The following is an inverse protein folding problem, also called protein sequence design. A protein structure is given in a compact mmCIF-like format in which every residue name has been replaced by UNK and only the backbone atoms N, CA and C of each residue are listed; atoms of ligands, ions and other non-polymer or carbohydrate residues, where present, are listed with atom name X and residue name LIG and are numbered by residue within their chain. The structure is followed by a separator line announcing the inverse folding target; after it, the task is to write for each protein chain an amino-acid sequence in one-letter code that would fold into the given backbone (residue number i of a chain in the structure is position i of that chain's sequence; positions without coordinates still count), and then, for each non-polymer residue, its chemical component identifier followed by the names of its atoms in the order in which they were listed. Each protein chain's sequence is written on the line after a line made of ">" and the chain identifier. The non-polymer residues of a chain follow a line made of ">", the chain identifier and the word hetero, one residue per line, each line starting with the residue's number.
data_IF_703752777010
#
_entry.id   IF_703752777010
#
_cell.length_a   1.000
_cell.length_b   1.000
_cell.length_c   1.000
_cell.angle_alpha   90.00
_cell.angle_beta   90.00
_cell.angle_gamma   90.00
#
_symmetry.space_group_name_H-M   'P 1'
#
loop_
_entity.id
_entity.type
_entity.pdbx_description
1 polymer ?
#
# COMPACT_ATOMS: atom_id res chain seq x y z
N UNK A 1 32.94 4.86 -24.51
CA UNK A 1 32.35 4.08 -23.63
C UNK A 1 31.97 4.82 -22.43
N UNK A 2 30.18 5.09 -21.93
CA UNK A 2 30.04 5.83 -20.39
C UNK A 2 30.81 5.08 -19.68
N UNK A 3 31.88 6.19 -18.86
CA UNK A 3 31.94 5.55 -17.54
C UNK A 3 31.69 5.71 -16.29
N UNK A 4 30.16 5.73 -16.39
CA UNK A 4 29.02 5.30 -15.27
C UNK A 4 29.09 4.24 -14.71
N UNK A 5 29.35 3.66 -13.41
CA UNK A 5 29.08 2.67 -12.21
C UNK A 5 27.44 2.37 -12.73
N UNK A 6 26.84 1.22 -13.06
CA UNK A 6 25.78 0.19 -13.39
C UNK A 6 25.06 0.58 -11.96
N UNK A 7 23.69 0.94 -11.71
CA UNK A 7 23.09 0.89 -10.72
C UNK A 7 22.75 -0.64 -10.04
N UNK A 8 23.25 -1.19 -9.14
CA UNK A 8 22.91 -2.40 -8.10
C UNK A 8 21.10 -2.72 -8.53
N UNK A 9 21.48 -4.13 -8.76
CA UNK A 9 20.26 -4.73 -8.94
C UNK A 9 18.53 -4.67 -8.54
N UNK A 10 19.83 -4.57 -6.98
CA UNK A 10 18.52 -4.37 -5.56
C UNK A 10 18.26 -3.10 -5.66
N UNK A 11 18.51 -2.52 -6.23
CA UNK A 11 17.84 -0.79 -5.92
C UNK A 11 16.78 -0.54 -7.07
N UNK A 12 16.70 -1.25 -8.06
CA UNK A 12 15.14 -1.68 -9.09
C UNK A 12 15.35 -0.22 -10.24
N UNK A 13 15.39 0.64 -9.46
CA UNK A 13 14.81 1.99 -10.22
C UNK A 13 16.27 3.14 -9.69
N UNK A 14 16.31 3.72 -10.62
CA UNK A 14 17.25 4.84 -10.83
C UNK A 14 16.68 6.25 -10.01
N UNK A 15 15.48 6.59 -10.41
CA UNK A 15 14.32 7.30 -9.71
C UNK A 15 12.92 7.10 -9.74
N UNK A 16 12.84 7.24 -8.20
CA UNK A 16 11.55 7.32 -8.12
C UNK A 16 10.47 8.12 -7.64
N UNK A 17 9.87 8.20 -8.19
CA UNK A 17 8.34 9.27 -7.40
C UNK A 17 7.43 8.49 -6.89
N UNK A 18 6.95 8.91 -5.11
CA UNK A 18 6.39 8.50 -4.66
C UNK A 18 5.61 9.90 -4.16
N UNK A 19 4.08 9.01 -4.60
CA UNK A 19 3.14 10.70 -4.62
C UNK A 19 1.87 9.81 -3.25
N UNK A 20 1.26 10.81 -2.94
CA UNK A 20 0.24 10.37 -1.82
C UNK A 20 -1.12 9.02 -2.46
N UNK A 21 -1.95 8.76 -1.87
CA UNK A 21 -2.78 7.43 -2.45
C UNK A 21 -3.57 8.69 -3.35
N UNK A 22 -3.95 9.69 -2.44
CA UNK A 22 -4.85 10.88 -2.72
C UNK A 22 -4.50 11.76 -4.04
N UNK A 23 -3.41 11.24 -4.60
CA UNK A 23 -2.86 12.05 -5.77
C UNK A 23 -3.41 11.98 -6.89
N UNK A 24 -3.79 13.14 -7.55
CA UNK A 24 -4.32 13.67 -9.13
C UNK A 24 -5.69 13.87 -8.84
N UNK A 25 -6.18 13.72 -10.18
CA UNK A 25 -7.33 14.77 -10.32
C UNK A 25 -9.07 14.05 -9.47
N UNK A 26 -9.89 14.24 -8.86
CA UNK A 26 -10.99 13.44 -8.90
C UNK A 26 -11.46 12.79 -10.34
N UNK A 27 -12.17 11.58 -10.29
CA UNK A 27 -12.82 11.08 -11.33
C UNK A 27 -13.94 12.27 -11.68
N UNK A 28 -14.00 12.40 -12.98
CA UNK A 28 -15.24 13.33 -13.52
C UNK A 28 -16.80 12.52 -13.62
N UNK A 29 -17.60 12.82 -12.69
CA UNK A 29 -18.40 12.23 -12.44
C UNK A 29 -19.54 12.09 -13.49
N UNK A 30 -19.88 10.97 -13.75
CA UNK A 30 -20.72 11.05 -15.22
C UNK A 30 -22.23 11.07 -14.22
N UNK A 31 -22.84 10.97 -13.25
CA UNK A 31 -23.58 11.22 -12.45
C UNK A 31 -23.85 12.14 -11.19
N UNK A 32 -25.13 12.47 -10.76
CA UNK A 32 -25.16 13.17 -10.00
C UNK A 32 -24.98 13.06 -8.52
N UNK A 33 -24.59 11.92 -8.51
CA UNK A 33 -24.29 11.42 -7.04
C UNK A 33 -22.38 11.36 -6.89
N UNK A 34 -22.36 12.34 -5.53
CA UNK A 34 -21.26 12.32 -5.02
C UNK A 34 -20.53 10.96 -4.48
N UNK A 35 -19.41 10.80 -4.54
CA UNK A 35 -19.28 9.15 -3.60
C UNK A 35 -18.73 10.10 -2.08
N UNK A 36 -18.90 9.32 -1.47
CA UNK A 36 -18.08 9.41 -0.17
C UNK A 36 -16.51 9.08 -0.50
N UNK A 37 -15.63 9.88 0.65
CA UNK A 37 -14.25 9.90 0.43
C UNK A 37 -13.66 9.09 -0.72
N UNK A 38 -13.48 10.23 -2.03
CA UNK A 38 -13.31 9.91 -3.17
C UNK A 38 -11.48 9.69 -2.92
N UNK A 39 -10.67 8.42 -3.87
CA UNK A 39 -9.27 8.31 -3.62
C UNK A 39 -8.82 9.26 -4.00
N UNK A 40 -8.91 9.90 -4.98
CA UNK A 40 -8.32 11.12 -6.07
C UNK A 40 -9.00 12.61 -5.43
N UNK A 41 -8.14 13.04 -4.98
CA UNK A 41 -8.71 14.51 -4.49
C UNK A 41 -7.31 15.66 -4.62
N UNK A 42 -6.50 15.60 -5.49
CA UNK A 42 -5.80 16.54 -6.05
C UNK A 42 -4.69 16.71 -5.00
N UNK A 43 -4.87 15.81 -3.98
CA UNK A 43 -3.54 16.04 -3.16
C UNK A 43 -1.52 16.09 -3.69
N UNK A 44 -0.77 17.12 -3.59
CA UNK A 44 -0.01 17.53 -4.10
C UNK A 44 1.53 16.73 -3.25
N UNK A 45 1.38 16.03 -2.73
CA UNK A 45 1.94 15.30 -1.55
C UNK A 45 2.96 14.43 -2.29
N UNK A 46 4.38 14.70 -2.47
CA UNK A 46 5.22 13.97 -3.30
C UNK A 46 6.40 14.01 -2.82
N UNK A 47 7.08 13.32 -2.86
CA UNK A 47 8.67 12.70 -2.45
C UNK A 47 9.58 11.80 -3.64
N UNK A 48 10.72 12.37 -4.15
CA UNK A 48 11.37 12.41 -5.19
C UNK A 48 12.54 11.39 -4.72
N UNK A 49 12.39 10.11 -4.78
CA UNK A 49 14.02 9.28 -4.20
C UNK A 49 14.43 9.19 -5.77
N UNK A 50 16.21 9.36 -5.71
CA UNK A 50 16.91 9.24 -6.47
C UNK A 50 17.86 8.36 -6.22
N UNK A 51 18.44 7.32 -6.83
CA UNK A 51 19.87 7.04 -6.30
C UNK A 51 20.94 7.62 -6.98
N UNK A 52 22.00 7.94 -5.76
CA UNK A 52 23.27 8.71 -6.09
C UNK A 52 24.64 7.52 -5.68
N UNK A 53 25.48 7.75 -6.41
CA UNK A 53 26.94 7.49 -6.38
C UNK A 53 27.89 8.05 -6.18
N UNK A 54 28.38 8.43 -4.66
CA UNK A 54 29.17 9.21 -4.18
C UNK A 54 30.56 8.62 -3.71
N UNK A 55 30.66 8.07 -2.32
CA UNK A 55 31.10 6.96 -1.80
C UNK A 55 30.77 5.56 -1.82
N UNK A 56 29.69 5.77 -1.68
CA UNK A 56 28.55 4.35 -2.02
C UNK A 56 27.40 4.77 -2.18
N UNK A 57 26.73 3.71 -3.01
CA UNK A 57 25.40 4.14 -3.09
C UNK A 57 24.50 4.48 -2.00
N UNK A 58 23.48 5.63 -2.59
CA UNK A 58 22.74 6.12 -1.48
C UNK A 58 21.39 6.44 -2.21
N UNK A 59 20.42 6.67 -1.46
CA UNK A 59 19.10 7.32 -1.96
C UNK A 59 19.31 8.66 -1.30
N UNK A 60 19.05 9.73 -2.46
CA UNK A 60 18.76 11.39 -1.93
C UNK A 60 17.36 11.67 -2.56
N UNK A 61 16.60 12.39 -1.54
CA UNK A 61 15.25 12.82 -1.66
C UNK A 61 15.59 14.46 -2.98
N UNK A 62 15.08 14.27 -3.47
CA UNK A 62 15.52 15.56 -4.35
C UNK A 62 14.58 16.26 -4.59
N UNK A 63 13.36 16.13 -4.01
CA UNK A 63 11.59 16.71 -4.26
C UNK A 63 11.14 16.67 -3.09
N UNK A 64 11.16 17.04 -2.34
CA UNK A 64 9.94 16.98 -1.12
C UNK A 64 8.57 18.11 -1.36
N UNK A 65 7.36 17.28 -1.34
CA UNK A 65 6.24 18.22 -1.21
C UNK A 65 5.40 17.16 -0.20
N UNK A 66 5.43 17.86 1.53
CA UNK A 66 5.29 17.15 2.47
C UNK A 66 3.40 17.63 2.63
N UNK A 67 3.37 18.84 2.55
CA UNK A 67 1.70 18.95 2.78
C UNK A 67 0.69 18.52 1.92
N UNK A 68 0.03 17.67 2.66
CA UNK A 68 -1.44 17.16 2.26
C UNK A 68 -2.41 18.01 2.73
N UNK A 69 -3.50 17.83 1.40
CA UNK A 69 -4.89 18.14 1.75
C UNK A 69 -5.58 17.88 3.04
N UNK A 70 -5.46 16.52 2.49
CA UNK A 70 -6.26 15.55 3.62
C UNK A 70 -5.57 15.11 4.87
N UNK A 71 -6.41 14.41 5.89
CA UNK A 71 -5.79 13.99 7.01
C UNK A 71 -4.56 13.08 6.78
N UNK A 72 -3.64 12.91 7.51
CA UNK A 72 -2.96 11.94 7.18
C UNK A 72 -3.14 11.36 8.80
N UNK A 73 -2.72 9.73 8.91
CA UNK A 73 -2.80 9.40 10.23
C UNK A 73 -2.85 7.63 10.20
N UNK A 74 -1.83 6.97 11.34
CA UNK A 74 -1.69 5.52 11.03
C UNK A 74 -3.19 4.50 11.15
N UNK A 75 -3.91 5.10 12.00
CA UNK A 75 -5.30 4.65 11.85
C UNK A 75 -5.91 4.97 10.32
N UNK A 76 -6.02 6.00 9.86
CA UNK A 76 -6.68 6.15 8.51
C UNK A 76 -6.12 5.32 7.67
N UNK A 77 -4.30 4.91 7.68
CA UNK A 77 -4.02 4.20 6.21
C UNK A 77 -3.99 2.84 6.52
N UNK A 78 -4.32 2.19 8.02
CA UNK A 78 -4.79 0.86 8.28
C UNK A 78 -6.33 0.69 7.69
N UNK A 79 -6.98 1.53 7.94
CA UNK A 79 -8.22 1.41 6.91
C UNK A 79 -8.43 1.20 5.01
N UNK A 80 -6.93 1.62 5.03
CA UNK A 80 -6.77 1.19 2.99
C UNK A 80 -7.00 -0.24 3.03
N UNK A 81 -7.45 -0.46 2.01
CA UNK A 81 -7.21 -1.86 1.56
C UNK A 81 -6.35 -2.48 1.54
N UNK A 82 -4.95 -1.55 0.55
CA UNK A 82 -3.50 -2.05 0.51
C UNK A 82 -2.87 -2.66 2.11
N UNK A 83 -3.87 -1.85 3.20
CA UNK A 83 -3.38 -2.08 4.49
C UNK A 83 -3.66 -3.42 5.12
N UNK A 84 -4.62 -3.67 4.61
CA UNK A 84 -5.65 -4.74 5.18
C UNK A 84 -5.08 -5.95 3.98
N UNK A 85 -4.56 -5.89 3.07
CA UNK A 85 -4.82 -7.15 2.27
C UNK A 85 -3.25 -7.92 2.58
N UNK A 86 -3.15 -9.06 3.08
CA UNK A 86 -2.30 -10.25 2.58
C UNK A 86 -2.07 -10.57 1.15
N UNK A 87 -0.71 -10.46 0.51
CA UNK A 87 -0.72 -10.71 -0.77
C UNK A 87 0.29 -12.40 -0.97
N UNK A 88 0.55 -12.88 0.53
CA UNK A 88 0.85 -14.22 0.51
C UNK A 88 0.17 -15.47 0.23
N UNK A 89 -0.44 -15.97 -0.87
CA UNK A 89 -1.60 -16.92 -1.51
C UNK A 89 -0.70 -18.56 -0.39
N UNK A 90 -0.06 -18.78 -0.36
CA UNK A 90 0.39 -20.18 0.31
C UNK A 90 -0.54 -19.68 1.97
N UNK A 91 -0.10 -18.40 2.58
CA UNK A 91 -1.16 -17.92 3.55
C UNK A 91 -2.29 -18.31 3.79
N UNK A 92 -2.91 -17.28 2.43
CA UNK A 92 -4.50 -17.67 2.45
C UNK A 92 -4.71 -18.90 2.29
N UNK A 93 -3.84 -19.35 1.83
CA UNK A 93 -4.86 -21.00 1.57
C UNK A 93 -4.72 -21.99 2.90
N UNK A 94 -3.87 -21.29 3.93
CA UNK A 94 -3.97 -21.44 5.03
C UNK A 94 -5.03 -21.06 5.50
N UNK A 95 -5.81 -19.63 5.65
CA UNK A 95 -6.94 -18.96 6.10
C UNK A 95 -7.85 -20.29 5.58
N UNK A 96 -8.21 -20.58 4.32
CA UNK A 96 -9.33 -21.23 3.85
C UNK A 96 -9.04 -22.88 4.18
N UNK A 97 -7.85 -23.37 4.49
CA UNK A 97 -8.19 -24.32 5.11
C UNK A 97 -9.07 -24.26 6.35
N UNK A 98 -8.30 -23.16 7.37
CA UNK A 98 -8.85 -23.17 8.84
C UNK A 98 -10.50 -22.94 8.58
N UNK A 99 -10.80 -22.46 7.58
CA UNK A 99 -12.49 -22.14 7.21
C UNK A 99 -13.40 -23.42 6.67
N UNK A 100 -12.42 -23.85 6.21
CA UNK A 100 -13.00 -25.50 5.75
C UNK A 100 -13.37 -26.72 7.15
N UNK A 101 -12.30 -26.07 7.87
CA UNK A 101 -12.04 -27.54 8.95
C UNK A 101 -13.21 -26.90 10.29
N UNK A 102 -14.01 -25.79 10.11
CA UNK A 102 -14.77 -25.01 10.68
C UNK A 102 -14.58 -24.28 12.01
N UNK A 103 -13.46 -23.58 11.80
CA UNK A 103 -12.80 -22.34 12.19
C UNK A 103 -13.68 -21.48 12.65
N UNK A 104 -13.66 -20.79 13.69
CA UNK A 104 -14.68 -19.56 14.03
C UNK A 104 -14.16 -18.45 13.43
N UNK A 105 -14.85 -17.43 12.42
CA UNK A 105 -14.16 -16.33 11.68
C UNK A 105 -13.57 -15.21 12.47
N UNK A 106 -13.62 -15.20 13.52
CA UNK A 106 -12.92 -14.45 14.85
C UNK A 106 -11.85 -15.11 14.95
N UNK A 107 -11.42 -16.18 15.29
CA UNK A 107 -10.13 -17.18 15.55
C UNK A 107 -9.60 -17.04 14.18
N UNK A 108 -9.75 -16.97 13.14
CA UNK A 108 -9.19 -16.80 11.74
C UNK A 108 -8.67 -15.30 12.13
N UNK A 109 -9.53 -14.65 12.40
CA UNK A 109 -9.14 -13.04 11.93
C UNK A 109 -8.02 -12.97 13.27
N UNK A 110 -7.80 -13.45 14.59
CA UNK A 110 -6.67 -13.24 15.80
C UNK A 110 -5.61 -14.23 14.47
N UNK A 111 -5.97 -15.55 14.22
CA UNK A 111 -4.40 -15.99 13.74
C UNK A 111 -3.71 -14.74 12.66
N UNK A 112 -4.39 -14.34 11.75
CA UNK A 112 -3.77 -13.15 10.91
C UNK A 112 -2.78 -12.22 11.42
N UNK A 113 -4.33 -11.72 12.56
CA UNK A 113 -3.61 -10.68 13.05
C UNK A 113 -1.80 -10.71 13.52
N UNK A 114 -1.85 -11.99 14.16
CA UNK A 114 -0.77 -13.29 15.09
C UNK A 114 0.44 -13.36 14.13
N UNK A 115 0.04 -13.44 12.42
CA UNK A 115 1.06 -14.32 11.55
C UNK A 115 1.70 -12.80 10.60
N UNK A 116 1.16 -11.98 10.56
CA UNK A 116 0.92 -11.03 9.59
C UNK A 116 1.18 -9.72 10.01
N UNK A 117 1.79 -8.72 9.67
CA UNK A 117 1.46 -7.16 9.45
C UNK A 117 0.47 -6.61 8.99
N UNK A 118 -0.78 -7.28 8.48
CA UNK A 118 -1.67 -6.77 8.13
C UNK A 118 -2.99 -6.45 9.03
N UNK A 119 -3.74 -5.66 9.15
CA UNK A 119 -4.98 -5.30 10.05
C UNK A 119 -6.52 -5.73 9.22
N UNK A 120 -6.45 -6.70 9.19
CA UNK A 120 -7.97 -6.73 8.52
C UNK A 120 -9.10 -6.55 9.39
N UNK A 121 -10.16 -6.58 8.45
CA UNK A 121 -11.48 -6.94 9.21
C UNK A 121 -12.30 -8.11 9.38
N UNK A 122 -13.44 -8.17 10.09
CA UNK A 122 -14.35 -9.25 9.45
C UNK A 122 -14.64 -9.36 8.67
N UNK A 123 -14.91 -8.56 7.56
CA UNK A 123 -15.29 -8.25 6.21
C UNK A 123 -14.52 -8.96 5.31
N UNK A 124 -12.83 -8.57 5.64
CA UNK A 124 -11.86 -9.32 4.70
C UNK A 124 -11.72 -10.69 4.77
N UNK A 125 -11.96 -11.03 6.08
CA UNK A 125 -11.94 -12.96 6.67
C UNK A 125 -13.27 -13.08 5.96
N UNK A 126 -14.12 -13.00 5.44
CA UNK A 126 -15.85 -13.14 4.99
C UNK A 126 -15.19 -13.24 3.40
N UNK A 127 -14.34 -12.26 2.91
CA UNK A 127 -13.78 -12.41 1.17
C UNK A 127 -12.77 -13.28 1.05
N UNK A 128 -11.97 -13.62 1.74
CA UNK A 128 -10.77 -14.65 1.74
C UNK A 128 -11.13 -16.07 1.93
N UNK A 129 -12.16 -16.27 3.00
CA UNK A 129 -12.72 -17.74 3.42
C UNK A 129 -14.24 -18.06 2.60
N UNK A 130 -14.42 -17.12 1.68
CA UNK A 130 -15.32 -17.38 0.49
C UNK A 130 -15.34 -18.31 -1.03
N UNK A 131 -13.73 -18.56 -0.98
CA UNK A 131 -13.17 -18.43 -2.28
C UNK A 131 -12.99 -20.12 -2.16
#
# INVERSE_FOLDING_TARGET
>A
MSTAKPIPEELKFYNKNYVCTHYGEPRHNRGQGMRPNPRRIGCKAQINACVHFGADWEIVFMKQNTGHNPEVGRELYQNYHEARQVSDTAFLDSVRTLHRAGANRKRILEYVMENTDAEPTMKDIHNWSSV
#
